data_IF_763648230829
#
_entry.id   IF_763648230829
#
_cell.length_a   1.000
_cell.length_b   1.000
_cell.length_c   1.000
_cell.angle_alpha   90.00
_cell.angle_beta   90.00
_cell.angle_gamma   90.00
#
_symmetry.space_group_name_H-M   'P 1'
#
loop_
_entity.id
_entity.type
_entity.pdbx_description
1 polymer ?
#
# COMPACT_ATOMS: atom_id res chain seq x y z
N UNK A 1 -14.06 -1.76 6.77
CA UNK A 1 -12.60 -1.68 6.56
C UNK A 1 -12.23 -0.14 7.80
N UNK A 2 -10.76 0.07 7.71
CA UNK A 2 -10.76 1.20 8.54
C UNK A 2 -9.41 2.05 7.82
N UNK A 3 -9.42 3.13 8.20
CA UNK A 3 -8.19 3.93 7.21
C UNK A 3 -7.05 3.88 8.05
N UNK A 4 -6.12 3.75 7.60
CA UNK A 4 -4.60 3.52 8.11
C UNK A 4 -3.70 4.29 6.89
N UNK A 5 -2.76 5.37 7.72
CA UNK A 5 -1.60 6.29 6.95
C UNK A 5 -0.78 5.02 6.44
N UNK A 6 0.16 5.80 4.77
CA UNK A 6 0.71 4.95 4.64
C UNK A 6 2.31 4.71 5.76
N UNK A 7 2.15 5.74 6.42
CA UNK A 7 3.87 5.90 7.60
C UNK A 7 3.39 4.49 8.13
N UNK A 8 1.87 4.15 9.03
CA UNK A 8 1.23 3.03 10.05
C UNK A 8 2.19 1.48 8.89
N UNK A 9 1.32 1.91 7.60
CA UNK A 9 1.44 0.41 6.66
C UNK A 9 2.96 0.55 6.39
N UNK A 10 4.32 1.39 6.21
CA UNK A 10 4.97 0.89 5.97
C UNK A 10 6.06 0.71 7.49
N UNK A 11 5.62 1.14 8.26
CA UNK A 11 6.72 1.14 9.93
C UNK A 11 6.08 -0.40 10.80
N UNK A 12 4.63 -0.72 10.38
CA UNK A 12 4.34 -1.78 10.83
C UNK A 12 3.43 -2.88 9.53
N UNK A 13 3.99 -3.51 9.04
CA UNK A 13 3.44 -4.07 8.03
C UNK A 13 2.80 -5.09 8.22
N UNK A 14 3.73 -5.97 9.14
CA UNK A 14 3.13 -6.90 9.73
C UNK A 14 1.85 -7.34 10.78
N UNK A 15 0.90 -5.97 10.94
CA UNK A 15 0.19 -5.69 11.38
C UNK A 15 -0.77 -5.23 10.36
N UNK A 16 -0.56 -4.65 9.36
CA UNK A 16 -1.34 -4.76 8.28
C UNK A 16 -2.75 -5.73 8.01
N UNK A 17 -4.03 -5.37 7.26
CA UNK A 17 -4.99 -6.58 6.84
C UNK A 17 -4.81 -6.93 5.70
N UNK A 18 -4.70 -8.86 5.50
CA UNK A 18 -4.39 -9.29 4.12
C UNK A 18 -5.25 -8.43 3.01
N UNK A 19 -4.83 -8.38 1.99
CA UNK A 19 -5.38 -8.33 0.72
C UNK A 19 -4.59 -6.92 -0.14
N UNK A 20 -5.42 -5.81 -0.42
CA UNK A 20 -5.12 -4.69 -1.34
C UNK A 20 -5.47 -3.20 -0.59
N UNK A 21 -4.19 -2.40 -0.77
CA UNK A 21 -4.49 -1.36 0.12
C UNK A 21 -4.49 -0.02 -1.34
N UNK A 22 -6.20 0.92 -0.59
CA UNK A 22 -6.12 1.34 -1.85
C UNK A 22 -5.89 3.32 -1.31
N UNK A 23 -5.33 4.27 -2.16
CA UNK A 23 -4.94 4.84 -1.88
C UNK A 23 -5.58 5.78 -2.58
N UNK A 24 -6.04 7.27 -2.41
CA UNK A 24 -6.88 8.42 -3.28
C UNK A 24 -5.85 8.22 -4.83
N UNK A 25 -6.63 8.45 -6.04
CA UNK A 25 -5.89 8.21 -7.17
C UNK A 25 -4.65 9.69 -8.03
N UNK A 26 -4.72 10.73 -6.91
CA UNK A 26 -3.72 11.84 -6.88
C UNK A 26 -2.19 11.69 -6.21
N UNK A 27 -1.59 10.51 -6.85
CA UNK A 27 -0.02 10.42 -6.74
C UNK A 27 0.59 10.80 -5.67
N UNK A 28 0.69 11.93 -6.91
CA UNK A 28 1.37 13.40 -6.62
C UNK A 28 1.47 14.13 -5.29
N UNK A 29 0.01 13.74 -4.69
CA UNK A 29 -0.29 14.46 -3.43
C UNK A 29 -0.08 13.36 -2.29
N UNK A 30 0.36 12.45 -2.51
CA UNK A 30 0.74 11.42 -1.64
C UNK A 30 1.84 11.59 -0.60
N UNK A 31 1.62 11.36 1.01
CA UNK A 31 2.48 11.26 1.84
C UNK A 31 2.29 10.43 2.95
N UNK A 32 3.20 10.60 3.81
CA UNK A 32 3.61 9.55 4.92
C UNK A 32 2.19 9.57 5.73
N UNK A 33 1.79 10.70 5.70
CA UNK A 33 0.03 11.16 6.29
C UNK A 33 -0.78 11.01 5.68
N UNK A 34 -1.16 10.40 4.28
CA UNK A 34 -1.86 10.35 3.34
C UNK A 34 -2.80 8.89 4.06
N UNK A 35 -3.78 8.75 4.07
CA UNK A 35 -4.95 7.81 4.47
C UNK A 35 -5.37 6.93 3.45
N UNK A 36 -4.94 5.80 3.54
CA UNK A 36 -5.39 4.65 2.67
C UNK A 36 -6.42 3.84 3.43
N UNK A 37 -6.83 2.54 2.68
CA UNK A 37 -7.76 1.45 3.53
C UNK A 37 -7.47 0.09 2.37
N UNK A 38 -7.02 -0.66 3.52
CA UNK A 38 -7.50 -2.69 2.84
C UNK A 38 -8.49 -2.91 2.66
N UNK A 39 -8.69 -3.70 1.60
CA UNK A 39 -9.38 -4.36 0.56
C UNK A 39 -9.23 -5.60 0.83
N UNK A 40 -10.48 -6.75 0.93
CA UNK A 40 -9.58 -8.42 0.90
C UNK A 40 -9.65 -8.26 -0.92
N UNK A 41 -9.20 -9.59 -1.41
CA UNK A 41 -8.57 -9.95 -2.20
C UNK A 41 -10.00 -10.15 -3.61
N UNK A 42 -10.41 -9.63 -4.62
CA UNK A 42 -11.08 -10.04 -5.69
C UNK A 42 -11.19 -10.77 -5.89
N UNK A 43 -9.81 -12.19 -5.57
CA UNK A 43 -10.02 -13.82 -5.84
C UNK A 43 -10.84 -14.55 -4.81
N UNK A 44 -11.02 -13.73 -4.01
CA UNK A 44 -12.06 -14.69 -2.94
C UNK A 44 -13.27 -14.14 -2.85
N UNK A 45 -13.82 -13.51 -4.28
CA UNK A 45 -15.12 -12.95 -4.75
C UNK A 45 -15.82 -14.02 -5.91
N UNK A 46 -17.42 -14.20 -6.28
CA UNK A 46 -17.59 -14.23 -7.49
C UNK A 46 -17.13 -12.81 -8.27
N UNK A 47 -16.75 -12.91 -9.89
CA UNK A 47 -16.92 -12.00 -10.71
C UNK A 47 -17.35 -11.17 -10.72
N UNK A 48 -18.42 -10.82 -10.52
CA UNK A 48 -19.74 -10.03 -10.46
C UNK A 48 -19.97 -9.25 -9.09
N UNK A 49 -18.92 -9.48 -7.67
CA UNK A 49 -18.94 -8.87 -6.49
C UNK A 49 -18.20 -8.04 -6.53
N UNK A 50 -19.17 -6.81 -6.14
CA UNK A 50 -18.18 -5.58 -5.13
C UNK A 50 -18.19 -5.44 -3.99
N UNK A 51 -18.13 -6.92 -3.07
CA UNK A 51 -18.78 -7.12 -1.92
C UNK A 51 -17.04 -6.28 -1.22
N UNK A 52 -15.76 -6.93 -1.74
CA UNK A 52 -14.82 -6.38 -1.50
C UNK A 52 -14.23 -5.22 -1.66
N UNK A 53 -14.60 -3.97 -3.01
CA UNK A 53 -14.31 -3.11 -3.35
C UNK A 53 -14.51 -1.68 -2.05
N UNK A 54 -13.82 -1.38 -1.37
CA UNK A 54 -13.97 -0.63 -0.18
C UNK A 54 -14.74 0.87 -0.56
N UNK A 55 -15.67 1.48 -0.15
CA UNK A 55 -15.94 2.42 -0.24
C UNK A 55 -15.41 3.61 -0.90
N UNK A 56 -14.38 4.09 -0.29
CA UNK A 56 -13.53 4.66 -1.30
C UNK A 56 -13.35 4.85 -2.71
N UNK A 57 -13.01 3.73 -3.30
CA UNK A 57 -12.89 3.27 -4.71
C UNK A 57 -14.44 3.38 -5.31
N UNK A 58 -15.52 2.84 -4.67
CA UNK A 58 -16.68 3.43 -5.51
C UNK A 58 -17.00 4.78 -5.23
N UNK A 59 -16.38 5.58 -4.46
CA UNK A 59 -17.08 6.62 -4.20
C UNK A 59 -16.54 7.97 -4.94
N UNK A 60 -15.18 8.07 -3.83
CA UNK A 60 -13.96 8.65 -3.85
C UNK A 60 -13.05 8.77 -5.30
N UNK A 61 -13.08 7.92 -5.87
CA UNK A 61 -12.08 7.17 -6.73
C UNK A 61 -10.69 7.12 -6.46
N UNK A 62 -10.82 6.27 -5.34
CA UNK A 62 -9.73 5.85 -4.93
C UNK A 62 -9.30 4.22 -5.75
N UNK A 63 -7.91 4.06 -5.80
CA UNK A 63 -7.72 3.36 -6.78
C UNK A 63 -6.64 2.54 -6.07
N UNK A 64 -6.84 0.60 -6.28
CA UNK A 64 -6.02 0.03 -5.63
C UNK A 64 -4.38 0.05 -6.28
N UNK A 65 -3.21 -0.33 -5.23
CA UNK A 65 -2.54 0.17 -4.98
C UNK A 65 -1.36 -1.25 -5.25
N UNK A 66 -1.08 -2.18 -4.04
CA UNK A 66 -0.01 -3.00 -4.11
C UNK A 66 -0.85 -3.69 -2.72
N UNK A 67 -0.87 -5.22 -2.74
CA UNK A 67 -1.39 -6.04 -2.12
C UNK A 67 -0.31 -6.31 -0.43
N UNK A 68 -0.60 -6.50 0.86
CA UNK A 68 0.25 -6.27 1.94
C UNK A 68 1.41 -6.97 1.88
N UNK A 69 1.73 -8.30 0.87
CA UNK A 69 2.64 -9.31 0.59
C UNK A 69 3.95 -8.10 -0.43
N UNK A 70 3.23 -7.83 -1.05
CA UNK A 70 4.24 -6.92 -2.00
C UNK A 70 4.76 -5.74 -0.69
N UNK A 71 4.05 -4.69 -0.52
CA UNK A 71 4.50 -4.19 0.99
C UNK A 71 5.67 -4.74 1.68
N UNK A 72 5.30 -5.96 2.33
CA UNK A 72 5.89 -6.36 3.26
C UNK A 72 7.58 -6.66 2.47
N UNK A 73 7.54 -7.23 1.33
CA UNK A 73 8.48 -7.17 0.60
C UNK A 73 9.68 -6.01 0.34
N UNK A 74 8.57 -4.82 -0.51
CA UNK A 74 9.23 -3.54 0.07
C UNK A 74 10.21 -3.50 0.62
N UNK A 75 9.52 -3.19 1.89
CA UNK A 75 10.07 -2.86 3.45
C UNK A 75 11.18 -3.91 4.09
N UNK A 76 11.16 -4.96 4.01
CA UNK A 76 12.42 -5.84 4.06
C UNK A 76 13.11 -5.82 3.03
N UNK A 77 12.89 -5.48 2.05
CA UNK A 77 14.21 -5.15 0.46
C UNK A 77 15.04 -3.65 1.40
N UNK A 78 13.89 -2.59 1.54
CA UNK A 78 14.76 -1.27 2.09
C UNK A 78 15.83 -1.84 3.19
N UNK A 79 15.23 -2.63 4.10
CA UNK A 79 15.92 -2.83 5.84
C UNK A 79 17.35 -3.20 5.11
N UNK A 80 17.28 -4.73 3.98
CA UNK A 80 18.68 -5.44 3.49
C UNK A 80 19.60 -4.21 2.97
N UNK A 81 19.06 -3.31 2.36
CA UNK A 81 20.24 -2.88 1.71
C UNK A 81 20.45 -1.56 2.43
N UNK A 82 20.14 -1.21 3.76
CA UNK A 82 20.52 -0.20 4.54
C UNK A 82 20.77 -0.28 5.79
N UNK A 83 20.02 -1.48 6.07
CA UNK A 83 20.00 -1.84 7.87
C UNK A 83 18.91 -0.60 8.63
N UNK A 84 19.09 0.44 8.65
CA UNK A 84 18.23 1.58 9.43
C UNK A 84 18.09 2.31 8.49
N UNK A 85 16.78 2.24 8.12
CA UNK A 85 15.70 3.04 7.20
C UNK A 85 15.18 3.90 8.23
N UNK A 86 14.60 4.80 7.55
CA UNK A 86 14.05 6.04 7.75
C UNK A 86 12.48 5.89 6.96
N UNK A 87 11.35 6.61 7.76
CA UNK A 87 9.88 6.51 7.29
C UNK A 87 10.14 6.84 5.81
N UNK A 88 11.05 8.33 5.31
CA UNK A 88 10.91 8.65 4.01
C UNK A 88 11.94 7.50 3.06
N UNK A 89 12.48 7.20 3.35
CA UNK A 89 13.62 6.12 2.45
C UNK A 89 12.42 4.66 2.55
N UNK A 90 11.61 4.25 3.37
CA UNK A 90 10.60 3.45 3.35
C UNK A 90 9.61 4.07 2.02
N UNK A 91 9.50 5.45 2.46
CA UNK A 91 8.26 5.94 1.22
C UNK A 91 8.77 6.15 0.18
N UNK A 92 10.31 6.48 -0.01
CA UNK A 92 10.42 6.50 -1.63
C UNK A 92 10.15 4.85 -2.03
N UNK A 93 10.94 3.50 -1.31
CA UNK A 93 10.56 2.54 -2.20
C UNK A 93 9.40 2.25 -2.13
N UNK A 94 8.07 2.41 -1.47
CA UNK A 94 6.91 2.15 -1.91
C UNK A 94 6.85 3.07 -3.41
N UNK A 95 6.87 4.36 -3.15
CA UNK A 95 6.53 4.97 -4.57
C UNK A 95 7.43 4.47 -5.67
N UNK A 96 8.49 4.15 -5.66
CA UNK A 96 9.57 3.37 -6.34
C UNK A 96 8.71 2.24 -7.15
N UNK A 97 8.29 1.13 -6.10
CA UNK A 97 7.89 0.06 -6.50
C UNK A 97 6.79 0.00 -7.07
N UNK A 98 6.09 0.85 -6.75
CA UNK A 98 4.10 1.41 -7.20
C UNK A 98 4.42 1.75 -8.81
N UNK A 99 5.64 2.65 -8.92
CA UNK A 99 5.67 3.03 -10.33
C UNK A 99 6.71 2.20 -11.14
N UNK A 100 7.32 1.56 -10.54
CA UNK A 100 8.25 0.47 -11.64
C UNK A 100 8.21 -1.27 -11.57
N UNK A 101 7.26 -1.21 -10.25
CA UNK A 101 6.76 -2.79 -10.31
C UNK A 101 8.28 -3.82 -9.82
N UNK A 102 9.59 -2.77 -9.09
CA UNK A 102 10.82 -3.07 -8.87
C UNK A 102 10.91 -2.59 -7.85
N UNK A 103 12.56 -3.36 -7.06
CA UNK A 103 13.10 -2.76 -5.79
C UNK A 103 14.03 -1.51 -6.07
N UNK A 104 13.53 -0.12 -5.18
CA UNK A 104 14.87 0.65 -5.36
C UNK A 104 16.29 0.21 -4.98
N UNK A 105 16.81 0.69 -5.75
CA UNK A 105 18.57 0.70 -5.33
C UNK A 105 18.88 2.21 -4.54
N UNK A 106 19.38 1.87 -3.32
CA UNK A 106 19.51 2.76 -2.69
C UNK A 106 21.27 3.23 -2.61
#
# INVERSE_FOLDING_TARGET
MQLVTIRNVLLHPEKNPEGWFYLPSEKEAWSLDTSGVFSLDSYDYPADSEEYVPKQAKEDGWIEILDNGAIEEVVDNAHDQLGKVSDEELFKAFLFYYENDAFIEF
#
